data_IF_455480294137
#
_entry.id   IF_455480294137
#
_cell.length_a   1.000
_cell.length_b   1.000
_cell.length_c   1.000
_cell.angle_alpha   90.00
_cell.angle_beta   90.00
_cell.angle_gamma   90.00
#
_symmetry.space_group_name_H-M   'P 1'
#
loop_
_entity.id
_entity.type
_entity.pdbx_description
1 polymer ?
#
# COMPACT_ATOMS: atom_id res chain seq x y z
N UNK A 1 -1.17 5.54 -42.59
CA UNK A 1 -0.87 4.85 -40.97
C UNK A 1 -0.07 3.69 -41.22
N UNK A 2 -0.07 3.25 -42.31
CA UNK A 2 0.73 1.44 -42.86
C UNK A 2 1.92 1.73 -42.49
N UNK A 3 2.68 2.82 -43.22
CA UNK A 3 4.25 3.12 -43.47
C UNK A 3 4.93 2.54 -41.70
N UNK A 4 4.12 3.45 -40.39
CA UNK A 4 5.05 3.38 -39.28
C UNK A 4 4.88 1.69 -38.60
N UNK A 5 3.91 1.51 -39.34
CA UNK A 5 3.85 -0.15 -38.49
C UNK A 5 4.93 -1.01 -39.31
N UNK A 6 5.50 -1.14 -40.31
CA UNK A 6 6.39 -1.52 -40.99
C UNK A 6 7.82 -0.96 -41.03
N UNK A 7 7.92 -0.13 -40.61
CA UNK A 7 9.44 0.59 -39.72
C UNK A 7 9.08 -0.49 -38.40
N UNK A 8 8.53 -0.14 -37.82
CA UNK A 8 8.74 -1.07 -36.12
C UNK A 8 9.05 -1.94 -36.06
N UNK A 9 8.48 -3.41 -37.19
CA UNK A 9 8.65 -4.60 -37.05
C UNK A 9 9.87 -4.85 -37.91
N UNK A 10 10.38 -4.23 -38.72
CA UNK A 10 11.61 -4.19 -39.25
C UNK A 10 12.81 -3.67 -38.44
N UNK A 11 12.25 -3.09 -37.66
CA UNK A 11 13.17 -2.39 -36.34
C UNK A 11 13.40 -3.11 -35.18
N UNK A 12 12.26 -4.10 -34.88
CA UNK A 12 12.27 -5.36 -34.19
C UNK A 12 13.27 -6.41 -34.32
N UNK A 13 12.72 -6.95 -35.66
CA UNK A 13 13.51 -7.99 -36.53
C UNK A 13 15.23 -7.61 -36.42
N UNK A 14 15.29 -6.53 -36.84
CA UNK A 14 16.60 -6.10 -36.61
C UNK A 14 17.59 -6.57 -35.17
N UNK A 15 16.46 -5.79 -34.52
CA UNK A 15 17.09 -6.18 -33.01
C UNK A 15 17.14 -7.36 -32.40
N UNK A 16 16.20 -8.06 -32.67
CA UNK A 16 16.07 -9.71 -32.73
C UNK A 16 17.50 -10.71 -33.19
N UNK A 17 17.64 -9.57 -33.99
CA UNK A 17 18.84 -10.44 -35.23
C UNK A 17 20.09 -10.21 -34.39
N UNK A 18 19.90 -8.96 -34.10
CA UNK A 18 21.79 -8.50 -33.18
C UNK A 18 21.34 -9.16 -32.45
N UNK A 19 20.97 -9.88 -31.07
CA UNK A 19 21.02 -10.06 -30.15
C UNK A 19 21.09 -11.77 -30.43
N UNK A 20 21.04 -12.46 -31.56
CA UNK A 20 21.34 -13.45 -31.78
C UNK A 20 19.87 -14.53 -31.43
N UNK A 21 19.03 -14.55 -30.81
CA UNK A 21 17.99 -15.06 -30.60
C UNK A 21 16.84 -15.81 -31.63
N UNK A 22 17.09 -17.35 -31.20
CA UNK A 22 16.33 -18.02 -31.90
C UNK A 22 14.35 -18.35 -32.01
N UNK A 23 13.99 -17.29 -32.75
CA UNK A 23 12.71 -17.00 -32.39
C UNK A 23 12.24 -18.48 -32.78
N UNK A 24 12.66 -19.36 -33.51
CA UNK A 24 12.00 -20.80 -33.36
C UNK A 24 11.32 -21.44 -31.95
N UNK A 25 12.75 -21.49 -31.45
CA UNK A 25 12.62 -22.19 -30.01
C UNK A 25 11.88 -20.78 -29.04
N UNK A 26 12.45 -20.18 -29.28
CA UNK A 26 11.09 -19.33 -28.25
C UNK A 26 9.83 -19.48 -28.55
N UNK A 27 8.80 -18.97 -29.24
CA UNK A 27 7.58 -19.68 -30.04
C UNK A 27 7.30 -20.36 -29.27
N UNK A 28 7.83 -21.81 -28.89
CA UNK A 28 7.45 -23.08 -28.34
C UNK A 28 7.50 -22.82 -26.85
N UNK A 29 7.91 -22.31 -26.15
CA UNK A 29 7.86 -21.44 -24.92
C UNK A 29 6.34 -21.23 -23.97
N UNK A 30 6.11 -20.37 -25.03
CA UNK A 30 4.92 -19.67 -25.11
C UNK A 30 3.13 -20.31 -25.95
N UNK A 31 2.24 -20.61 -25.43
CA UNK A 31 1.00 -20.62 -25.94
C UNK A 31 0.78 -19.65 -26.77
N UNK A 32 0.40 -19.62 -28.24
CA UNK A 32 -0.48 -18.71 -29.07
C UNK A 32 -1.68 -18.26 -28.27
N UNK A 33 -2.28 -19.23 -28.05
CA UNK A 33 -3.68 -18.84 -27.19
C UNK A 33 -4.00 -17.78 -25.86
N UNK A 34 -2.93 -17.87 -25.40
CA UNK A 34 -2.73 -17.26 -23.95
C UNK A 34 -2.19 -15.17 -24.37
N UNK A 35 -2.27 -15.06 -25.71
CA UNK A 35 -2.44 -13.37 -26.07
C UNK A 35 -3.47 -12.94 -26.94
N UNK A 36 -3.96 -11.41 -27.06
CA UNK A 36 -5.01 -11.11 -27.56
C UNK A 36 -4.29 -10.69 -28.89
N UNK A 37 -2.84 -10.81 -29.14
CA UNK A 37 -2.25 -10.09 -30.41
C UNK A 37 -1.29 -10.63 -30.77
N UNK A 38 -1.22 -10.91 -32.09
CA UNK A 38 0.29 -11.50 -32.55
C UNK A 38 1.96 -10.75 -31.71
N UNK A 39 1.04 -9.50 -31.45
CA UNK A 39 2.24 -8.27 -31.16
C UNK A 39 3.21 -8.87 -29.87
N UNK A 40 1.38 -9.11 -28.96
CA UNK A 40 1.95 -9.42 -27.30
C UNK A 40 2.32 -11.15 -27.13
N UNK A 41 2.26 -12.01 -28.42
CA UNK A 41 2.86 -13.01 -28.14
C UNK A 41 4.03 -13.29 -28.47
N UNK A 42 4.67 -12.24 -29.99
CA UNK A 42 5.98 -12.22 -29.81
C UNK A 42 7.04 -11.77 -29.10
N UNK A 43 6.53 -10.32 -28.71
CA UNK A 43 7.35 -9.89 -27.32
C UNK A 43 7.36 -11.04 -25.86
N UNK A 44 6.17 -11.72 -25.95
CA UNK A 44 6.66 -12.74 -24.79
C UNK A 44 7.54 -14.14 -25.40
N UNK A 45 7.03 -14.21 -26.26
CA UNK A 45 8.31 -15.21 -26.77
C UNK A 45 10.31 -14.32 -26.95
N UNK A 46 9.53 -13.42 -27.25
CA UNK A 46 11.13 -12.87 -27.20
C UNK A 46 11.52 -12.52 -25.97
N UNK A 47 10.39 -12.37 -25.02
CA UNK A 47 11.36 -12.20 -23.43
C UNK A 47 11.16 -13.61 -22.70
N UNK A 48 10.61 -14.61 -23.42
CA UNK A 48 10.77 -16.08 -22.54
C UNK A 48 12.51 -16.51 -23.18
N UNK A 49 12.75 -16.03 -24.62
CA UNK A 49 14.08 -16.72 -24.73
C UNK A 49 14.99 -15.96 -24.21
N UNK A 50 15.17 -14.71 -24.30
CA UNK A 50 16.03 -13.65 -23.58
C UNK A 50 16.22 -14.47 -21.81
N UNK A 51 15.27 -14.68 -21.00
CA UNK A 51 15.67 -14.95 -19.75
C UNK A 51 16.31 -16.40 -19.85
N UNK A 52 15.86 -17.22 -20.69
CA UNK A 52 16.40 -18.70 -21.53
C UNK A 52 17.77 -18.67 -21.24
N UNK A 53 18.14 -17.85 -22.45
CA UNK A 53 19.65 -17.58 -23.03
C UNK A 53 20.70 -16.97 -21.87
N UNK A 54 20.36 -16.09 -21.54
CA UNK A 54 20.64 -15.02 -20.39
C UNK A 54 19.88 -15.26 -18.56
N UNK A 55 20.61 -16.02 -17.96
CA UNK A 55 20.38 -16.09 -16.86
C UNK A 55 20.59 -15.24 -15.89
N UNK A 56 21.75 -14.15 -15.75
CA UNK A 56 22.10 -12.68 -15.20
C UNK A 56 20.28 -11.93 -16.04
N UNK A 57 20.15 -11.87 -17.00
CA UNK A 57 19.11 -11.08 -17.39
C UNK A 57 17.77 -11.79 -16.21
N UNK A 58 17.53 -13.20 -16.46
CA UNK A 58 16.85 -13.50 -15.05
C UNK A 58 16.39 -12.62 -13.80
N UNK A 59 17.87 -12.54 -13.39
CA UNK A 59 18.19 -12.37 -11.99
C UNK A 59 17.80 -10.68 -11.62
N UNK A 60 17.86 -9.78 -12.74
CA UNK A 60 18.03 -8.22 -13.09
C UNK A 60 16.74 -8.27 -12.84
N UNK A 61 15.73 -8.92 -13.41
CA UNK A 61 14.63 -8.44 -13.91
C UNK A 61 13.55 -9.14 -12.69
N UNK A 62 13.90 -10.59 -11.76
CA UNK A 62 13.78 -10.59 -10.57
C UNK A 62 13.48 -9.25 -9.56
N UNK A 63 14.75 -8.78 -9.52
CA UNK A 63 15.36 -8.55 -8.51
C UNK A 63 14.27 -6.66 -8.99
N UNK A 64 14.34 -6.11 -9.94
CA UNK A 64 13.74 -5.13 -10.31
C UNK A 64 12.17 -4.95 -9.87
N UNK A 65 11.75 -5.86 -10.35
CA UNK A 65 10.83 -6.14 -10.13
C UNK A 65 9.91 -6.18 -8.58
N UNK A 66 10.91 -6.96 -7.90
CA UNK A 66 10.91 -7.04 -5.99
C UNK A 66 10.99 -5.65 -5.81
N UNK A 67 12.10 -4.79 -6.49
CA UNK A 67 11.85 -3.22 -5.57
C UNK A 67 11.47 -2.20 -6.16
N UNK A 68 10.28 -2.70 -7.44
CA UNK A 68 8.95 -2.20 -7.94
C UNK A 68 8.10 -2.27 -7.03
N UNK A 69 7.89 -3.60 -6.27
CA UNK A 69 7.12 -3.70 -5.59
C UNK A 69 6.96 -3.02 -4.38
N UNK A 70 8.78 -3.15 -3.84
CA UNK A 70 8.58 -2.62 -2.89
C UNK A 70 8.04 -0.96 -2.16
N UNK A 71 8.57 -0.08 -3.45
CA UNK A 71 8.44 0.58 -3.73
C UNK A 71 7.07 1.30 -3.81
N UNK A 72 6.25 0.58 -4.53
CA UNK A 72 4.14 0.46 -4.33
C UNK A 72 4.18 0.76 -3.40
N UNK A 73 4.50 -0.44 -2.57
CA UNK A 73 4.28 -0.89 -1.00
C UNK A 73 4.46 0.22 0.15
N UNK A 74 5.69 1.05 0.14
CA UNK A 74 6.01 2.69 0.53
C UNK A 74 4.94 3.46 0.25
N UNK A 75 5.32 4.11 -0.97
CA UNK A 75 4.07 4.69 -1.60
C UNK A 75 2.78 4.75 -1.30
N UNK A 76 2.10 3.71 -0.69
CA UNK A 76 0.78 3.20 -0.47
C UNK A 76 0.62 3.29 1.10
N UNK A 77 1.50 2.73 2.20
CA UNK A 77 2.01 2.96 3.54
C UNK A 77 2.12 4.21 3.60
N UNK A 78 2.88 5.53 2.78
CA UNK A 78 2.86 6.50 3.42
C UNK A 78 1.26 7.49 2.68
N UNK A 79 0.65 7.36 1.38
CA UNK A 79 -0.23 7.27 1.35
C UNK A 79 -1.30 7.30 2.28
N UNK A 80 -1.93 6.22 2.92
CA UNK A 80 -2.02 5.68 3.96
C UNK A 80 -2.07 6.38 4.77
N UNK A 81 -0.55 6.55 5.74
CA UNK A 81 -0.33 7.30 7.11
C UNK A 81 -1.05 9.09 6.42
N UNK A 82 -0.65 9.17 5.41
CA UNK A 82 -1.33 10.98 5.33
C UNK A 82 -2.54 10.83 5.25
N UNK A 83 -3.69 10.03 5.15
CA UNK A 83 -4.98 9.94 4.67
C UNK A 83 -5.50 9.89 6.30
N UNK A 84 -4.72 9.01 7.28
CA UNK A 84 -4.67 8.87 8.29
C UNK A 84 -4.79 10.23 9.33
N UNK A 85 -3.88 11.19 8.64
CA UNK A 85 -3.30 12.39 9.34
C UNK A 85 -4.21 13.48 9.71
N UNK A 86 -4.68 13.20 8.80
CA UNK A 86 -6.11 14.14 7.79
C UNK A 86 -7.26 13.60 8.63
N UNK A 87 -7.54 12.91 8.25
CA UNK A 87 -8.97 12.08 9.10
C UNK A 87 -8.58 12.72 10.51
N UNK A 88 -7.44 11.84 10.91
CA UNK A 88 -7.27 11.78 12.55
C UNK A 88 -7.90 13.66 12.82
N UNK A 89 -7.24 14.64 12.14
CA UNK A 89 -7.29 15.81 12.13
C UNK A 89 -8.53 16.74 12.34
N UNK A 90 -9.22 16.06 11.10
CA UNK A 90 -10.61 16.38 10.89
C UNK A 90 -12.26 15.52 12.37
N UNK A 91 -11.55 14.57 12.99
CA UNK A 91 -12.22 14.03 13.99
C UNK A 91 -12.61 14.74 15.10
N UNK A 92 -13.71 15.20 15.33
CA UNK A 92 -14.00 15.61 16.66
C UNK A 92 -15.06 14.95 17.68
N UNK A 93 -14.97 15.02 19.05
CA UNK A 93 -15.65 14.52 20.07
C UNK A 93 -16.87 15.51 20.30
N UNK A 94 -17.82 14.36 20.16
CA UNK A 94 -19.34 14.77 20.21
C UNK A 94 -19.94 14.86 22.24
N UNK A 95 -20.59 15.85 22.49
CA UNK A 95 -20.83 15.98 23.50
C UNK A 95 -21.05 15.06 24.42
N UNK A 96 -21.76 13.49 23.72
CA UNK A 96 -21.99 12.43 24.15
C UNK A 96 -20.01 11.54 25.08
N UNK A 97 -19.59 11.76 23.73
CA UNK A 97 -18.08 11.33 24.16
C UNK A 97 -17.14 11.74 24.66
N UNK A 98 -17.08 13.04 25.29
CA UNK A 98 -16.73 14.00 25.88
C UNK A 98 -17.41 13.66 27.12
N UNK A 99 -19.26 13.89 27.67
CA UNK A 99 -19.23 13.16 28.68
C UNK A 99 -18.87 12.23 29.30
N UNK A 100 -18.58 10.88 28.83
CA UNK A 100 -18.65 9.51 28.40
C UNK A 100 -16.47 9.32 29.15
N UNK A 101 -16.15 10.33 28.61
CA UNK A 101 -14.88 10.53 28.83
C UNK A 101 -14.29 11.23 30.19
N UNK A 102 -15.05 11.79 30.35
CA UNK A 102 -14.86 12.69 31.48
C UNK A 102 -15.10 11.78 33.05
N UNK A 103 -16.23 11.31 32.82
CA UNK A 103 -16.91 9.95 34.05
C UNK A 103 -16.03 9.17 33.81
N UNK A 104 -15.32 8.30 32.93
CA UNK A 104 -14.39 7.34 32.80
C UNK A 104 -12.98 7.99 33.27
N UNK A 105 -12.43 9.11 33.52
CA UNK A 105 -11.18 9.35 33.48
C UNK A 105 -11.54 9.91 35.08
N UNK A 106 -12.57 10.35 35.66
CA UNK A 106 -12.94 10.29 37.04
C UNK A 106 -12.68 9.30 37.62
N UNK A 107 -13.71 8.48 37.43
CA UNK A 107 -13.92 7.02 38.04
C UNK A 107 -12.23 6.19 37.99
N UNK A 108 -11.30 5.98 36.94
CA UNK A 108 -10.17 5.59 36.93
C UNK A 108 -8.99 6.57 38.11
N UNK A 109 -9.46 7.74 38.02
CA UNK A 109 -8.53 8.82 39.27
C UNK A 109 -9.43 8.54 40.48
N UNK A 110 -10.33 7.97 41.00
CA UNK A 110 -11.17 7.95 42.07
C UNK A 110 -10.19 5.96 42.57
N UNK A 111 -10.47 5.22 41.60
CA UNK A 111 -9.78 3.85 41.52
C UNK A 111 -8.23 4.08 42.42
N UNK A 112 -7.20 4.74 41.86
CA UNK A 112 -6.26 4.90 41.51
C UNK A 112 -5.69 5.63 43.21
N UNK A 113 -6.50 7.03 43.28
CA UNK A 113 -6.94 6.87 44.80
C UNK A 113 -7.31 6.11 46.12
N UNK A 114 -8.23 5.60 45.54
CA UNK A 114 -8.29 4.50 46.46
C UNK A 114 -7.80 3.17 46.76
N UNK A 115 -6.62 2.80 46.06
CA UNK A 115 -5.71 1.94 46.08
C UNK A 115 -4.63 2.88 46.40
N UNK A 116 -4.18 3.74 46.80
CA UNK A 116 -3.25 5.04 47.33
C UNK A 116 -1.72 5.04 46.34
N UNK A 117 -2.09 4.87 44.90
CA UNK A 117 -1.66 5.64 43.75
C UNK A 117 -0.93 6.82 43.54
N UNK A 118 -2.14 7.72 44.01
CA UNK A 118 -2.12 8.76 43.96
C UNK A 118 -2.58 9.79 44.99
N UNK A 119 -2.25 10.58 45.86
CA UNK A 119 -2.81 11.50 46.77
C UNK A 119 -4.38 11.95 46.36
N UNK A 120 -4.88 13.06 47.33
CA UNK A 120 -5.72 13.95 47.21
C UNK A 120 -5.45 15.03 46.56
N UNK A 121 -4.46 15.60 46.76
CA UNK A 121 -4.02 16.95 46.14
C UNK A 121 -3.78 17.03 44.93
N UNK A 122 -3.43 15.50 43.98
CA UNK A 122 -3.52 14.93 42.82
C UNK A 122 -4.71 14.95 41.70
N UNK A 123 -6.05 14.54 42.82
CA UNK A 123 -6.45 13.89 42.26
C UNK A 123 -7.26 14.62 40.87
N UNK A 124 -7.63 16.24 40.70
CA UNK A 124 -7.74 16.80 39.86
C UNK A 124 -6.87 16.60 38.76
N UNK A 125 -5.65 16.65 38.77
CA UNK A 125 -4.16 16.71 37.86
C UNK A 125 -4.52 15.52 37.21
N UNK A 126 -4.71 14.11 37.81
CA UNK A 126 -4.90 13.11 37.63
C UNK A 126 -6.05 12.97 36.74
N UNK A 127 -7.00 13.21 37.03
CA UNK A 127 -8.63 13.36 36.26
C UNK A 127 -7.96 14.28 34.78
N UNK A 128 -7.62 15.04 34.66
CA UNK A 128 -7.43 15.58 33.78
C UNK A 128 -6.50 15.16 32.45
N UNK A 129 -5.38 14.48 33.49
CA UNK A 129 -4.66 13.48 32.37
C UNK A 129 -5.28 12.36 31.53
N UNK A 130 -6.03 11.85 32.29
CA UNK A 130 -6.78 10.77 31.52
C UNK A 130 -8.17 10.72 31.42
N UNK A 131 -8.41 12.10 31.31
CA UNK A 131 -9.49 12.43 30.20
C UNK A 131 -8.68 13.21 28.83
N UNK A 132 -7.44 13.27 28.83
CA UNK A 132 -6.63 13.70 27.44
C UNK A 132 -6.40 12.41 26.61
N UNK A 133 -5.68 11.92 27.83
CA UNK A 133 -5.38 10.35 27.24
C UNK A 133 -6.61 9.50 26.37
N UNK A 134 -7.65 9.24 27.05
CA UNK A 134 -9.04 9.03 26.43
C UNK A 134 -9.60 9.58 25.50
N UNK A 135 -9.51 11.06 25.57
CA UNK A 135 -9.95 11.64 23.93
C UNK A 135 -8.58 11.47 22.65
N UNK A 136 -7.67 11.19 23.00
CA UNK A 136 -6.76 11.22 22.26
C UNK A 136 -6.62 9.54 21.62
N UNK A 137 -7.23 8.28 22.38
CA UNK A 137 -7.42 6.91 22.04
C UNK A 137 -9.13 6.63 21.49
N UNK A 138 -10.23 7.70 21.41
CA UNK A 138 -11.33 8.14 21.08
C UNK A 138 -11.16 8.54 19.49
N UNK A 139 -10.16 9.33 19.67
CA UNK A 139 -10.12 10.14 18.00
C UNK A 139 -9.54 9.38 17.37
N UNK A 140 -8.50 8.35 18.18
CA UNK A 140 -7.31 7.41 17.01
C UNK A 140 -8.57 6.18 16.54
N UNK A 141 -9.13 6.20 17.21
CA UNK A 141 -10.37 4.55 17.01
C UNK A 141 -11.46 4.90 16.02
N UNK A 142 -11.97 6.64 16.23
CA UNK A 142 -12.94 6.98 15.46
C UNK A 142 -12.44 7.01 13.80
N UNK A 143 -11.13 7.65 13.76
CA UNK A 143 -10.01 8.01 12.68
C UNK A 143 -9.70 6.83 11.77
N UNK A 144 -9.36 5.70 12.40
CA UNK A 144 -9.37 4.07 12.35
C UNK A 144 -10.41 3.97 11.45
N UNK A 145 -11.61 3.99 12.22
CA UNK A 145 -12.68 3.48 11.90
C UNK A 145 -13.09 4.60 10.27
N UNK A 146 -13.08 5.42 10.36
CA UNK A 146 -13.16 6.79 9.36
C UNK A 146 -12.25 5.70 7.73
N UNK A 147 -11.15 5.99 8.21
CA UNK A 147 -9.78 5.61 7.13
C UNK A 147 -10.68 4.01 6.45
N UNK A 148 -10.79 2.90 7.46
CA UNK A 148 -11.31 1.79 7.10
C UNK A 148 -12.61 1.68 6.04
N UNK A 149 -13.65 2.22 6.22
CA UNK A 149 -14.96 2.55 5.77
C UNK A 149 -14.46 3.34 4.51
N UNK A 150 -13.37 4.16 4.65
CA UNK A 150 -13.25 4.94 3.11
C UNK A 150 -11.93 3.82 2.29
N UNK A 151 -11.56 2.90 3.06
CA UNK A 151 -10.77 1.94 1.84
C UNK A 151 -12.14 1.14 1.59
N UNK A 152 -12.99 0.44 2.11
CA UNK A 152 -13.87 -0.37 1.31
C UNK A 152 -14.48 0.34 0.51
N UNK A 153 -14.83 1.37 0.69
CA UNK A 153 -15.34 2.08 -0.79
C UNK A 153 -15.08 2.35 -1.89
N UNK A 154 -13.43 2.80 -1.60
CA UNK A 154 -12.84 3.04 -2.72
C UNK A 154 -12.35 1.79 -3.76
N UNK A 155 -13.29 0.60 -3.12
CA UNK A 155 -13.11 -0.90 -3.66
C UNK A 155 -14.33 -1.61 -4.70
N UNK A 156 -15.12 -0.44 -4.88
CA UNK A 156 -16.45 -0.72 -5.14
C UNK A 156 -16.62 0.42 -6.51
#
# INVERSE_FOLDING_TARGET
MEANIETRESTREKARAALGLDLSSALDIVSRSDYDSEEAYLDAATKAELERSNPEYRSIRSRLKAELRQRTEQEERKAQGEAYKAIRASVSLDSVDQKNIDTEAADLARRDLAAGRISASALGATIEQYARDLSEKKKDSKASNALFNAMLRGQR
#
